data_IF_856586874517
#
_entry.id   IF_856586874517
#
_cell.length_a   1.000
_cell.length_b   1.000
_cell.length_c   1.000
_cell.angle_alpha   90.00
_cell.angle_beta   90.00
_cell.angle_gamma   90.00
#
_symmetry.space_group_name_H-M   'P 1'
#
loop_
_entity.id
_entity.type
_entity.pdbx_description
1 polymer ?
#
# COMPACT_ATOMS: atom_id res chain seq x y z
N UNK A 1 -6.93 13.03 -6.52
CA UNK A 1 -5.46 12.26 -5.98
C UNK A 1 -6.02 11.48 -4.63
N UNK A 2 -5.73 10.43 -4.77
CA UNK A 2 -5.95 9.57 -3.56
C UNK A 2 -4.54 9.02 -2.82
N UNK A 3 -4.58 9.51 -1.53
CA UNK A 3 -3.12 9.64 -0.91
C UNK A 3 -3.45 8.52 0.50
N UNK A 4 -2.52 7.58 0.30
CA UNK A 4 -2.10 6.49 1.42
C UNK A 4 -0.46 6.85 1.64
N UNK A 5 -1.19 6.49 3.41
CA UNK A 5 0.34 6.51 4.24
C UNK A 5 -0.32 5.11 5.06
N UNK A 6 1.00 4.14 5.17
CA UNK A 6 1.10 2.61 5.54
C UNK A 6 1.80 2.55 6.34
N UNK A 7 1.88 1.93 7.55
CA UNK A 7 3.02 1.39 8.27
C UNK A 7 3.05 -0.41 8.86
N UNK A 8 4.00 -0.80 8.16
CA UNK A 8 3.83 -2.13 8.32
C UNK A 8 3.92 -2.74 9.53
N UNK A 9 3.45 -4.23 10.08
CA UNK A 9 4.24 -4.89 10.75
C UNK A 9 4.12 -6.44 10.33
N UNK A 10 4.81 -7.11 11.41
CA UNK A 10 5.25 -8.25 11.08
C UNK A 10 3.89 -9.41 10.80
N UNK A 11 3.30 -9.28 11.96
CA UNK A 11 2.05 -10.15 12.24
C UNK A 11 0.56 -9.65 12.84
N UNK A 12 -0.87 -9.98 12.91
CA UNK A 12 -1.35 -9.52 14.35
C UNK A 12 -1.15 -10.72 15.46
N UNK A 13 -0.75 -10.14 16.56
CA UNK A 13 -0.86 -11.13 17.75
C UNK A 13 -1.34 -12.26 18.19
N UNK A 14 -3.06 -12.15 18.03
CA UNK A 14 -3.91 -12.69 17.50
C UNK A 14 -5.02 -12.05 16.61
N UNK A 15 -5.94 -13.02 16.66
CA UNK A 15 -7.18 -12.82 15.69
C UNK A 15 -7.92 -11.35 16.59
N UNK A 16 -8.16 -10.14 15.91
CA UNK A 16 -8.64 -8.88 16.43
C UNK A 16 -10.15 -8.73 16.75
N UNK A 17 -10.08 -8.58 18.13
CA UNK A 17 -11.74 -8.25 18.50
C UNK A 17 -11.66 -7.55 19.31
N UNK A 18 -13.15 -6.71 19.64
CA UNK A 18 -13.16 -5.11 20.35
C UNK A 18 -12.64 -5.24 21.38
N UNK A 19 -12.73 -6.42 21.85
CA UNK A 19 -12.27 -6.67 23.76
C UNK A 19 -10.71 -7.21 23.64
N UNK A 20 -9.95 -7.08 22.77
CA UNK A 20 -9.20 -8.52 22.57
C UNK A 20 -7.53 -7.68 23.12
N UNK A 21 -7.52 -6.86 24.26
CA UNK A 21 -6.45 -6.36 24.51
C UNK A 21 -6.72 -4.55 25.37
N UNK A 22 -5.50 -4.44 25.88
CA UNK A 22 -5.73 -3.18 27.02
C UNK A 22 -4.72 -2.35 26.64
N UNK A 23 -5.37 -0.86 26.09
CA UNK A 23 -6.72 -0.52 25.90
C UNK A 23 -7.42 -0.94 24.92
N UNK A 24 -8.64 -1.43 24.89
CA UNK A 24 -9.75 -2.33 23.68
C UNK A 24 -9.91 -0.81 22.51
N UNK A 25 -9.95 -1.88 21.28
CA UNK A 25 -10.05 -0.97 20.22
C UNK A 25 -11.73 0.41 20.53
N UNK A 26 -11.95 1.51 20.60
CA UNK A 26 -12.96 2.85 20.56
C UNK A 26 -14.24 1.28 19.56
N UNK A 27 -13.65 1.68 18.44
CA UNK A 27 -14.73 0.68 17.46
C UNK A 27 -13.54 -0.17 16.98
N UNK A 28 -14.33 -1.61 16.24
CA UNK A 28 -14.38 -2.37 15.38
C UNK A 28 -14.53 -3.08 14.39
N UNK A 29 -14.44 -3.05 13.24
CA UNK A 29 -15.31 -3.75 11.99
C UNK A 29 -14.62 -4.68 10.94
N UNK A 30 -14.92 -5.81 11.68
CA UNK A 30 -14.05 -7.07 10.63
C UNK A 30 -14.89 -6.96 9.50
N UNK A 31 -14.01 -6.72 7.71
CA UNK A 31 -14.55 -6.66 6.82
C UNK A 31 -14.54 -7.92 5.82
N UNK A 32 -14.27 -8.98 7.04
CA UNK A 32 -13.45 -10.56 6.11
C UNK A 32 -12.59 -10.86 5.59
N UNK A 33 -12.20 -11.66 4.78
CA UNK A 33 -11.17 -12.21 4.14
C UNK A 33 -11.83 -12.12 2.23
N UNK A 34 -10.73 -11.83 1.96
CA UNK A 34 -10.52 -11.14 0.52
C UNK A 34 -9.51 -12.31 -0.15
N UNK A 35 -9.17 -13.06 -1.17
CA UNK A 35 -8.23 -13.44 -2.13
C UNK A 35 -8.21 -12.62 -3.67
N UNK A 36 -7.20 -12.05 -3.92
CA UNK A 36 -6.92 -11.55 -5.18
C UNK A 36 -5.61 -11.77 -5.62
N UNK A 37 -5.27 -11.41 -7.07
CA UNK A 37 -4.20 -11.61 -7.94
C UNK A 37 -3.48 -10.85 -7.97
N UNK A 38 -2.38 -10.19 -8.08
CA UNK A 38 -1.69 -9.20 -8.25
C UNK A 38 -0.77 -9.41 -9.52
N UNK A 39 -0.51 -8.86 -10.40
CA UNK A 39 0.28 -8.65 -11.55
C UNK A 39 1.56 -7.63 -11.10
N UNK A 40 2.81 -7.31 -11.28
CA UNK A 40 3.02 -6.38 -11.08
C UNK A 40 4.17 -6.29 -12.41
N UNK A 41 4.19 -4.63 -13.22
CA UNK A 41 4.65 -4.77 -14.05
C UNK A 41 6.15 -3.69 -14.10
N UNK A 42 6.88 -3.87 -14.87
CA UNK A 42 8.39 -2.84 -14.68
C UNK A 42 8.98 -3.08 -15.85
N UNK A 43 9.93 -2.05 -16.41
CA UNK A 43 10.70 -2.48 -17.68
C UNK A 43 11.94 -1.99 -17.08
N UNK A 44 13.21 -2.86 -16.77
CA UNK A 44 14.47 -3.35 -16.45
C UNK A 44 14.45 -2.28 -15.27
N UNK A 45 13.56 -2.61 -14.21
CA UNK A 45 13.60 -1.61 -13.09
C UNK A 45 13.15 -0.46 -12.98
N UNK A 46 13.03 0.25 -14.10
CA UNK A 46 12.82 1.78 -14.41
C UNK A 46 12.01 2.61 -13.71
N UNK A 47 11.02 1.82 -13.52
CA UNK A 47 9.81 2.59 -12.45
C UNK A 47 10.20 2.21 -11.00
N UNK A 48 10.16 1.13 -10.57
CA UNK A 48 10.63 1.08 -8.99
C UNK A 48 11.88 1.12 -8.38
N UNK A 49 12.90 2.09 -9.45
CA UNK A 49 13.87 2.53 -9.08
C UNK A 49 13.62 4.59 -9.02
N UNK A 50 12.50 4.26 -9.28
CA UNK A 50 11.99 5.51 -9.27
C UNK A 50 10.76 5.83 -7.77
N UNK A 51 10.81 4.51 -7.16
CA UNK A 51 9.22 4.37 -6.04
C UNK A 51 8.15 4.48 -6.73
N UNK A 52 8.20 3.80 -7.99
CA UNK A 52 7.33 3.66 -9.03
C UNK A 52 6.28 2.36 -8.62
N UNK A 53 5.38 1.59 -8.48
CA UNK A 53 4.74 0.29 -8.46
C UNK A 53 3.73 0.42 -9.69
N UNK A 54 3.56 -0.76 -10.26
CA UNK A 54 2.67 -0.77 -11.68
C UNK A 54 2.00 -2.03 -11.16
N UNK A 55 0.67 -2.30 -10.81
CA UNK A 55 0.04 -4.17 -10.95
C UNK A 55 -1.36 -3.75 -11.39
N UNK A 56 -1.67 -4.82 -11.95
CA UNK A 56 -3.18 -5.69 -11.92
C UNK A 56 -3.69 -6.04 -11.30
N UNK A 57 -4.32 -6.01 -10.44
CA UNK A 57 -5.04 -6.42 -9.57
C UNK A 57 -6.06 -7.41 -9.68
N UNK A 58 -6.63 -8.40 -10.17
CA UNK A 58 -7.38 -9.05 -10.99
C UNK A 58 -8.15 -8.58 -11.98
N UNK A 59 -6.99 -8.01 -12.60
CA UNK A 59 -7.20 -7.40 -13.88
C UNK A 59 -7.44 -6.28 -13.57
N UNK A 60 -7.61 -4.76 -12.90
CA UNK A 60 -7.76 -3.80 -12.54
C UNK A 60 -6.40 -3.15 -12.53
N UNK A 61 -5.84 -2.01 -13.08
CA UNK A 61 -4.68 -1.55 -12.88
C UNK A 61 -4.76 -0.14 -11.91
N UNK A 62 -3.68 -0.63 -11.47
CA UNK A 62 -3.45 0.36 -10.09
C UNK A 62 -1.78 0.58 -10.06
N UNK A 63 -1.91 1.99 -9.50
CA UNK A 63 -0.02 2.52 -9.61
C UNK A 63 0.01 3.48 -7.84
N UNK A 64 1.11 3.04 -7.49
CA UNK A 64 1.53 3.54 -6.21
C UNK A 64 2.97 4.37 -6.56
N UNK A 65 2.61 5.43 -6.08
CA UNK A 65 3.98 6.67 -6.66
C UNK A 65 4.46 6.68 -5.17
N UNK A 66 5.71 6.42 -5.21
CA UNK A 66 6.37 7.60 -3.23
C UNK A 66 6.61 8.15 -3.49
N UNK A 67 6.02 9.18 -2.02
CA UNK A 67 6.16 10.29 -1.75
C UNK A 67 7.32 10.53 -0.74
N UNK A 68 7.94 9.69 -0.02
CA UNK A 68 8.51 9.48 1.39
C UNK A 68 8.27 8.15 1.85
N UNK A 69 8.54 8.60 3.29
CA UNK A 69 8.77 7.40 4.49
C UNK A 69 9.88 6.56 3.65
N UNK A 70 10.42 5.46 4.76
CA UNK A 70 11.08 4.13 4.66
C UNK A 70 10.59 2.97 4.33
N UNK A 71 10.91 2.13 5.11
CA UNK A 71 10.81 0.44 3.74
C UNK A 71 9.56 0.58 4.83
N UNK A 72 9.23 0.73 6.19
CA UNK A 72 8.73 0.17 7.15
C UNK A 72 6.99 1.07 7.09
N UNK A 73 7.18 2.50 6.71
CA UNK A 73 6.31 3.07 6.90
C UNK A 73 6.50 4.29 5.35
N UNK A 74 5.17 3.84 4.77
CA UNK A 74 5.78 4.68 3.28
C UNK A 74 4.58 5.53 2.77
N UNK A 75 4.65 6.24 2.21
CA UNK A 75 3.31 7.41 1.96
C UNK A 75 3.35 7.33 0.26
N UNK A 76 2.32 7.40 -0.48
CA UNK A 76 1.94 7.21 -1.64
C UNK A 76 0.92 7.96 -2.42
N UNK A 77 1.40 8.10 -3.66
CA UNK A 77 0.07 8.39 -4.18
C UNK A 77 -0.60 7.33 -5.45
N UNK A 78 -1.75 7.72 -4.84
CA UNK A 78 -2.57 6.57 -5.44
C UNK A 78 -3.27 6.78 -6.78
N UNK A 79 -2.84 5.85 -8.09
CA UNK A 79 -3.84 5.82 -9.40
C UNK A 79 -4.42 4.91 -9.26
N UNK A 80 -5.77 4.37 -9.63
CA UNK A 80 -6.40 3.65 -9.67
C UNK A 80 -7.22 3.40 -10.95
N UNK A 81 -7.06 4.63 -11.74
CA UNK A 81 -7.59 4.11 -13.67
C UNK A 81 -6.73 4.11 -14.68
N UNK A 82 -6.72 3.11 -15.38
CA UNK A 82 -5.91 3.12 -16.48
C UNK A 82 -5.25 4.52 -17.16
N UNK A 83 -6.56 5.51 -17.14
CA UNK A 83 -6.30 6.91 -18.04
C UNK A 83 -5.29 7.38 -16.82
N UNK A 84 -5.15 7.54 -15.87
CA UNK A 84 -4.47 8.30 -14.82
C UNK A 84 -2.85 7.65 -15.18
N UNK A 85 -3.11 6.16 -15.38
CA UNK A 85 -1.70 5.52 -14.85
C UNK A 85 -1.23 5.83 -16.74
N UNK A 86 -1.96 5.68 -17.56
CA UNK A 86 -1.17 6.52 -18.90
C UNK A 86 -0.85 7.63 -18.96
N UNK A 87 -1.31 8.62 -18.29
CA UNK A 87 -0.68 9.96 -18.14
C UNK A 87 0.71 10.04 -17.62
N UNK A 88 0.56 9.63 -16.43
CA UNK A 88 1.67 9.47 -15.51
C UNK A 88 3.19 8.43 -16.16
N UNK A 89 2.66 7.62 -16.75
CA UNK A 89 3.75 6.79 -17.53
C UNK A 89 4.60 7.58 -19.02
N UNK A 90 3.47 8.30 -19.36
CA UNK A 90 3.73 9.37 -21.01
C UNK A 90 4.85 10.47 -20.12
N UNK A 91 4.37 10.72 -18.93
CA UNK A 91 5.39 12.14 -18.52
C UNK A 91 6.79 10.99 -18.29
N UNK A 92 6.84 9.76 -18.15
CA UNK A 92 8.07 9.61 -17.66
C UNK A 92 8.63 8.91 -19.38
N UNK A 93 8.09 9.33 -20.23
CA UNK A 93 8.52 8.83 -21.70
C UNK A 93 8.16 7.11 -21.94
N UNK A 94 6.87 6.43 -21.31
CA UNK A 94 6.13 5.22 -21.88
C UNK A 94 5.13 5.51 -22.47
N UNK A 95 5.05 4.20 -23.49
CA UNK A 95 3.76 4.49 -24.14
C UNK A 95 2.57 4.35 -23.66
N UNK A 96 1.63 5.21 -24.02
CA UNK A 96 0.07 5.74 -22.95
C UNK A 96 -1.02 4.20 -23.25
N UNK A 97 -0.41 3.21 -24.36
CA UNK A 97 -1.62 2.25 -24.31
C UNK A 97 -1.34 1.04 -23.29
N UNK A 98 -2.56 1.24 -23.08
CA UNK A 98 -3.08 -0.04 -21.98
C UNK A 98 -2.84 -0.88 -22.76
N UNK A 99 -3.35 -1.11 -24.04
CA UNK A 99 -3.33 -2.36 -24.89
C UNK A 99 -1.83 -3.08 -24.56
N UNK A 100 -0.55 -2.76 -24.78
CA UNK A 100 0.55 -2.64 -25.28
C UNK A 100 0.78 -3.43 -23.68
N UNK A 101 -0.24 -3.11 -22.65
CA UNK A 101 0.77 -2.76 -20.95
C UNK A 101 1.48 -1.57 -20.59
N UNK A 102 1.43 -0.72 -21.56
CA UNK A 102 1.85 0.44 -21.31
C UNK A 102 3.54 0.21 -21.68
N UNK A 103 4.04 -0.62 -22.66
CA UNK A 103 5.59 -0.98 -23.05
C UNK A 103 6.36 -1.99 -22.01
N UNK A 104 5.02 -2.31 -20.80
CA UNK A 104 5.84 -2.53 -19.18
C UNK A 104 6.04 -4.42 -19.16
N UNK A 105 6.54 -5.19 -18.80
CA UNK A 105 6.76 -6.11 -18.64
C UNK A 105 6.58 -7.12 -17.12
N UNK A 106 6.29 -8.36 -17.88
CA UNK A 106 5.91 -8.55 -16.05
C UNK A 106 7.10 -9.06 -15.11
N UNK A 107 7.05 -8.80 -13.85
CA UNK A 107 8.59 -9.05 -12.88
C UNK A 107 7.82 -9.61 -11.26
N UNK A 108 6.98 -10.02 -11.46
CA UNK A 108 6.09 -10.73 -10.19
C UNK A 108 4.92 -10.77 -10.39
N UNK A 109 4.07 -12.13 -10.13
CA UNK A 109 2.99 -12.52 -10.20
C UNK A 109 2.58 -13.23 -8.92
N UNK A 110 1.69 -12.88 -7.96
CA UNK A 110 1.35 -13.76 -7.10
C UNK A 110 -0.29 -13.32 -6.39
N UNK A 111 -0.79 -14.42 -5.70
CA UNK A 111 -1.86 -14.54 -4.85
C UNK A 111 -1.49 -14.11 -3.33
N UNK A 112 -2.63 -13.22 -3.35
CA UNK A 112 -2.94 -12.82 -1.58
C UNK A 112 -4.59 -13.07 -1.15
N UNK A 113 -4.19 -13.85 0.46
CA UNK A 113 -5.26 -13.97 0.63
C UNK A 113 -5.30 -12.48 1.78
N UNK A 114 -6.05 -11.76 2.10
CA UNK A 114 -6.05 -10.28 3.01
C UNK A 114 -7.33 -11.16 3.88
N UNK A 115 -6.94 -10.28 5.05
CA UNK A 115 -7.98 -10.49 6.21
C UNK A 115 -7.77 -8.64 6.64
N UNK A 116 -9.02 -8.36 6.52
CA UNK A 116 -9.40 -6.58 6.71
C UNK A 116 -10.11 -6.12 8.01
N UNK A 117 -9.75 -5.46 8.47
CA UNK A 117 -10.48 -4.83 9.55
C UNK A 117 -10.22 -2.69 9.26
N UNK A 118 -11.68 -2.40 9.83
CA UNK A 118 -11.53 -0.79 10.12
C UNK A 118 -11.51 -0.82 11.67
N UNK A 119 -10.29 0.11 12.37
CA UNK A 119 -10.42 0.46 13.75
C UNK A 119 -10.51 1.35 13.64
N UNK A 120 -10.98 1.57 14.83
CA UNK A 120 -11.50 2.99 15.61
C UNK A 120 -12.03 4.28 14.78
N UNK A 121 -13.25 3.65 13.36
CA UNK A 121 -13.92 4.53 12.58
C UNK A 121 -12.87 4.85 11.35
N UNK A 122 -11.78 4.55 11.63
CA UNK A 122 -10.57 5.20 10.12
C UNK A 122 -9.53 4.54 9.51
N UNK A 123 -9.00 3.94 10.75
CA UNK A 123 -7.42 3.45 10.75
C UNK A 123 -7.86 1.29 9.95
N UNK A 124 -7.51 1.45 8.69
CA UNK A 124 -7.55 -0.09 8.03
C UNK A 124 -6.53 -0.66 7.94
N UNK A 125 -6.70 -1.85 8.91
CA UNK A 125 -6.03 -2.75 9.40
C UNK A 125 -6.10 -3.81 8.31
N UNK A 126 -4.71 -4.38 8.03
CA UNK A 126 -4.99 -5.76 6.98
C UNK A 126 -3.82 -6.45 7.32
N UNK A 127 -4.31 -7.87 7.40
CA UNK A 127 -2.94 -9.05 7.21
C UNK A 127 -3.44 -9.62 6.11
N UNK A 128 -1.98 -10.10 5.38
CA UNK A 128 -1.44 -10.92 4.14
C UNK A 128 -1.41 -12.08 4.37
N UNK A 129 -1.51 -12.71 3.52
CA UNK A 129 -0.98 -14.05 3.45
C UNK A 129 -0.67 -14.40 1.88
N UNK A 130 0.51 -14.45 1.36
CA UNK A 130 0.02 -14.65 0.19
C UNK A 130 0.84 -15.65 0.07
N UNK A 131 0.71 -16.70 -1.67
CA UNK A 131 0.29 -18.30 -1.95
C UNK A 131 1.94 -18.76 -2.08
N UNK A 132 3.52 -17.79 -1.97
CA UNK A 132 4.54 -17.80 -1.98
C UNK A 132 4.76 -18.15 -0.25
N UNK A 133 3.97 -17.85 0.82
CA UNK A 133 3.93 -17.73 1.90
C UNK A 133 4.60 -17.17 3.07
N UNK A 134 4.50 -16.14 2.56
CA UNK A 134 5.16 -14.87 2.94
C UNK A 134 3.73 -14.14 4.38
N UNK A 135 3.79 -13.41 5.12
CA UNK A 135 2.76 -13.21 6.10
C UNK A 135 3.41 -11.33 5.96
N UNK A 136 2.33 -10.43 6.13
CA UNK A 136 2.97 -9.16 6.14
C UNK A 136 1.57 -8.54 6.98
N UNK A 137 1.94 -7.64 7.56
CA UNK A 137 0.42 -6.63 8.09
C UNK A 137 0.47 -5.16 7.83
N UNK A 138 -0.33 -4.33 7.67
CA UNK A 138 -0.28 -3.21 7.32
C UNK A 138 -1.37 -2.17 7.89
N UNK A 139 -1.03 -0.78 8.87
CA UNK A 139 -2.15 -0.20 9.33
C UNK A 139 -2.39 0.86 8.30
N UNK A 140 -3.10 1.31 7.76
CA UNK A 140 -3.52 2.31 6.39
C UNK A 140 -4.33 3.18 6.89
N UNK A 141 -3.98 4.91 6.08
CA UNK A 141 -4.88 5.98 5.87
C UNK A 141 -4.58 6.02 4.57
N UNK A 142 -6.19 6.72 4.43
CA UNK A 142 -6.54 6.97 2.90
C UNK A 142 -7.03 8.69 3.79
N UNK A 143 -6.67 9.49 2.08
CA UNK A 143 -7.43 10.89 1.81
C UNK A 143 -7.27 11.16 0.68
N UNK A 144 -8.51 11.29 0.15
CA UNK A 144 -8.78 12.37 -1.03
C UNK A 144 -8.50 13.57 -0.87
N UNK A 145 -7.55 13.76 -1.69
CA UNK A 145 -7.10 15.57 -2.04
C UNK A 145 -7.49 15.90 -3.33
N UNK A 146 -8.40 17.40 -3.04
CA UNK A 146 -8.57 17.77 -4.19
C UNK A 146 -7.53 18.74 -5.13
N UNK A 147 -7.54 18.94 -5.72
CA UNK A 147 -6.29 19.67 -7.06
C UNK A 147 -6.65 21.16 -6.28
N UNK A 148 -6.36 22.40 -5.36
CA UNK A 148 -6.63 23.82 -5.60
C UNK A 148 -5.25 24.01 -5.13
N UNK A 149 -5.30 25.69 -6.03
CA UNK A 149 -4.51 26.74 -5.97
C UNK A 149 -3.13 26.02 -6.48
N UNK A 150 -1.88 26.77 -6.63
CA UNK A 150 -0.32 26.37 -7.49
C UNK A 150 -0.45 24.96 -7.05
N UNK A 151 0.78 24.56 -8.07
CA UNK A 151 1.01 22.94 -8.22
C UNK A 151 2.28 23.44 -6.55
N UNK A 152 2.83 24.42 -6.15
CA UNK A 152 3.69 24.36 -4.72
C UNK A 152 2.83 24.59 -3.99
N UNK A 153 1.66 25.29 -3.63
CA UNK A 153 0.50 24.98 -2.69
C UNK A 153 0.18 23.65 -2.17
N UNK A 154 -0.85 23.14 -3.84
CA UNK A 154 -0.52 21.65 -3.66
C UNK A 154 0.24 20.46 -2.96
N UNK A 155 1.24 20.76 -3.18
CA UNK A 155 2.63 19.60 -3.06
C UNK A 155 2.92 19.98 -1.46
N UNK A 156 2.62 21.36 -1.10
CA UNK A 156 2.42 21.36 0.46
C UNK A 156 1.79 21.18 1.23
N UNK A 157 0.46 21.00 0.91
CA UNK A 157 -0.71 20.73 1.08
C UNK A 157 -0.63 18.99 1.39
N UNK A 158 -0.11 18.36 0.67
CA UNK A 158 0.06 17.13 0.46
C UNK A 158 0.78 16.41 1.10
N UNK A 159 2.59 17.06 1.12
CA UNK A 159 3.20 16.32 2.17
C UNK A 159 3.08 16.98 3.88
N UNK A 160 2.12 17.92 3.76
CA UNK A 160 1.72 18.16 5.45
C UNK A 160 0.52 16.74 5.62
N UNK A 161 -0.25 17.04 4.35
CA UNK A 161 -1.45 15.75 5.01
C UNK A 161 -1.00 14.24 5.31
N UNK A 162 0.14 14.02 4.45
CA UNK A 162 0.56 12.56 4.55
C UNK A 162 1.38 12.73 6.23
N UNK A 163 2.03 13.91 6.41
CA UNK A 163 2.64 13.87 7.60
C UNK A 163 2.11 13.68 9.01
N UNK A 164 0.94 14.55 8.93
CA UNK A 164 -0.48 14.57 9.64
C UNK A 164 -0.85 12.65 10.05
N UNK A 165 -1.30 12.46 8.79
CA UNK A 165 -1.66 10.53 8.48
C UNK A 165 -0.55 9.61 9.23
N UNK A 166 0.84 10.07 8.89
CA UNK A 166 1.79 9.37 9.53
C UNK A 166 1.46 9.19 11.17
N UNK A 167 1.58 10.62 11.42
CA UNK A 167 1.50 10.62 12.49
C UNK A 167 0.62 10.04 14.00
N UNK A 168 -0.47 10.08 13.16
CA UNK A 168 -2.23 9.29 13.46
C UNK A 168 -1.86 7.92 13.29
N UNK A 169 -1.09 7.21 12.48
CA UNK A 169 -0.89 6.13 12.44
C UNK A 169 0.32 5.71 13.64
N UNK A 170 1.01 5.91 13.71
CA UNK A 170 1.89 5.90 14.72
C UNK A 170 1.67 5.86 16.24
N UNK A 171 0.77 7.11 16.56
CA UNK A 171 -0.04 7.11 17.54
C UNK A 171 -1.02 5.88 17.74
N UNK A 172 -2.01 5.54 16.59
CA UNK A 172 -2.92 4.48 16.83
C UNK A 172 -1.97 2.86 17.18
N UNK A 173 -0.89 2.86 16.50
CA UNK A 173 -0.11 1.58 16.80
C UNK A 173 0.79 1.40 17.91
N UNK A 174 1.15 2.63 18.54
CA UNK A 174 1.77 2.68 19.96
C UNK A 174 0.22 2.45 21.15
N UNK A 175 -1.29 2.88 20.75
CA UNK A 175 -1.50 2.66 21.62
C UNK A 175 -1.97 1.35 21.83
N UNK A 176 -2.38 0.39 20.98
CA UNK A 176 -2.66 -0.78 20.80
C UNK A 176 -1.47 -2.19 20.04
N UNK A 177 -0.51 -1.49 20.44
CA UNK A 177 0.34 -2.03 20.52
C UNK A 177 0.58 -3.55 21.07
N UNK A 178 -0.14 -4.16 21.94
CA UNK A 178 -0.71 -5.10 22.19
C UNK A 178 -1.31 -6.02 20.83
N UNK A 179 -1.49 -5.69 19.82
CA UNK A 179 -2.19 -6.27 18.62
C UNK A 179 -0.97 -6.11 17.52
N UNK A 180 -0.28 -5.99 17.68
CA UNK A 180 0.86 -5.70 16.66
C UNK A 180 2.35 -6.40 16.39
N UNK A 181 2.46 -7.58 15.92
CA UNK A 181 3.61 -7.84 16.75
C UNK A 181 5.23 -7.52 16.29
N UNK A 182 5.74 -7.15 17.08
CA UNK A 182 7.14 -6.60 16.92
C UNK A 182 8.33 -7.46 15.75
N UNK A 183 9.25 -6.65 14.90
CA UNK A 183 9.92 -7.16 14.15
C UNK A 183 10.13 -6.30 12.97
N UNK A 184 10.64 -6.82 11.67
CA UNK A 184 11.41 -6.06 10.73
C UNK A 184 10.36 -6.42 9.50
N UNK A 185 8.93 -5.82 9.01
CA UNK A 185 8.45 -6.26 8.56
C UNK A 185 8.72 -6.28 6.88
N UNK A 186 8.40 -6.99 5.76
CA UNK A 186 9.30 -7.17 4.05
C UNK A 186 7.60 -6.77 3.57
N UNK A 187 7.74 -6.09 2.65
CA UNK A 187 6.85 -5.94 1.80
C UNK A 187 6.99 -7.09 0.77
N UNK A 188 5.50 -6.96 0.22
CA UNK A 188 5.15 -8.30 -0.57
C UNK A 188 6.21 -8.77 -1.62
N UNK A 189 6.89 -8.10 -2.50
CA UNK A 189 7.35 -7.55 -3.42
C UNK A 189 8.85 -8.14 -3.08
N UNK A 190 9.72 -7.29 -1.85
CA UNK A 190 10.64 -7.66 -1.65
C UNK A 190 10.95 -9.55 -0.66
N UNK A 191 10.13 -9.70 -0.61
CA UNK A 191 10.09 -11.21 -0.28
C UNK A 191 9.84 -11.95 -1.41
N UNK A 192 8.79 -11.63 -2.45
CA UNK A 192 8.65 -12.36 -3.38
C UNK A 192 10.34 -12.76 -3.94
N UNK A 193 11.21 -11.32 -4.46
CA UNK A 193 12.51 -11.32 -5.47
C UNK A 193 12.95 -12.46 -4.15
N UNK A 194 13.51 -12.28 -2.93
CA UNK A 194 13.96 -13.14 -2.34
C UNK A 194 13.99 -14.26 -2.16
N UNK A 195 12.67 -15.14 -2.59
CA UNK A 195 12.41 -15.86 -3.14
C UNK A 195 12.10 -16.71 -3.87
N UNK A 196 12.39 -16.07 -4.85
CA UNK A 196 12.55 -16.50 -6.39
C UNK A 196 13.41 -15.46 -7.05
N UNK A 197 15.07 -16.01 -6.56
CA UNK A 197 16.03 -14.74 -7.37
C UNK A 197 16.14 -15.26 -9.38
N UNK A 198 16.29 -14.07 -9.79
CA UNK A 198 16.21 -14.12 -10.98
C UNK A 198 15.08 -14.51 -11.77
N UNK A 199 14.31 -14.11 -11.20
CA UNK A 199 12.54 -13.71 -12.26
C UNK A 199 12.88 -12.20 -12.68
#
# INVERSE_FOLDING_TARGET
MLLEVERKFHHLTKHLTSHGGTPSFQALNYLGKTTFHDIYYDKAHLLSSKGVWIRQRDGNWQAKIKRGGDYTNSKFDELTTSSEIARYLAQLGFPDDEKSKFGLNEMASFSTLRESWVADREFTIVQDVTDFGHTVGEVELECRLERVGSEIEFEKLRAKKMAEMDERIVGFMRRYSWAFCAGVPKGKLTAYFERFPGC
#
